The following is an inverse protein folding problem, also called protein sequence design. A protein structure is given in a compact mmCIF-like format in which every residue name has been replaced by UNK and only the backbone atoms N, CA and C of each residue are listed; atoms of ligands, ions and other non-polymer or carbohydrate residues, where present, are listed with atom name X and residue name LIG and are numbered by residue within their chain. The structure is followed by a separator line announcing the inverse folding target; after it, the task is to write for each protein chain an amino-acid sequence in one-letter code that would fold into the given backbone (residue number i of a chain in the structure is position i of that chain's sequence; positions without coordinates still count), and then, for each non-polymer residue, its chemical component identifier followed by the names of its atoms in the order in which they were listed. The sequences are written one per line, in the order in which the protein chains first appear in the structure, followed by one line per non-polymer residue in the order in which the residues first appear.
data_IF_634437474147
#
_entry.id   IF_634437474147
#
_cell.length_a   1.000
_cell.length_b   1.000
_cell.length_c   1.000
_cell.angle_alpha   90.00
_cell.angle_beta   90.00
_cell.angle_gamma   90.00
#
_symmetry.space_group_name_H-M   'P 1'
#
loop_
_entity.id
_entity.type
_entity.pdbx_description
1 polymer ?
#
# COMPACT_ATOMS: atom_id res chain seq x y z
N UNK A 1 31.90 12.96 -9.63
CA UNK A 1 31.77 11.37 -10.43
C UNK A 1 30.92 10.89 -9.43
N UNK A 2 29.44 10.74 -9.82
CA UNK A 2 28.07 10.72 -8.65
C UNK A 2 28.66 8.81 -8.49
N UNK A 3 28.64 8.53 -7.65
CA UNK A 3 28.59 7.08 -7.35
C UNK A 3 27.23 6.42 -7.26
N UNK A 4 26.66 6.37 -8.49
CA UNK A 4 25.34 5.13 -8.53
C UNK A 4 25.15 4.05 -6.94
N UNK A 5 24.08 4.91 -6.37
CA UNK A 5 23.44 3.78 -5.26
C UNK A 5 23.33 2.30 -5.68
N UNK A 6 24.55 1.71 -5.72
CA UNK A 6 24.12 0.00 -6.33
C UNK A 6 23.20 -0.90 -5.26
N UNK A 7 22.63 -0.53 -4.31
CA UNK A 7 21.50 -0.95 -3.21
C UNK A 7 20.72 -2.04 -4.02
N UNK A 8 20.89 -1.94 -4.94
CA UNK A 8 19.64 -2.90 -5.91
C UNK A 8 20.33 -4.41 -6.29
N UNK A 9 21.79 -4.34 -6.08
CA UNK A 9 22.43 -5.39 -7.02
C UNK A 9 23.27 -6.12 -5.90
N UNK A 10 22.31 -7.10 -4.65
CA UNK A 10 22.88 -7.75 -4.00
C UNK A 10 22.81 -9.02 -4.35
N UNK A 11 23.20 -10.20 -5.40
CA UNK A 11 22.91 -11.70 -5.44
C UNK A 11 23.00 -12.52 -4.74
N UNK A 12 22.25 -12.52 -3.21
CA UNK A 12 22.89 -12.99 -2.81
C UNK A 12 21.28 -13.18 -1.31
N UNK A 13 20.41 -12.55 -1.61
CA UNK A 13 19.58 -12.62 -0.52
C UNK A 13 17.58 -13.13 -1.22
N UNK A 14 18.04 -14.54 -1.75
CA UNK A 14 16.89 -15.29 -2.56
C UNK A 14 15.46 -15.11 -1.58
N UNK A 15 14.46 -13.90 -1.44
CA UNK A 15 13.33 -14.35 -1.24
C UNK A 15 12.70 -12.72 -2.38
N UNK A 16 12.00 -13.45 -3.50
CA UNK A 16 11.60 -12.39 -4.24
C UNK A 16 10.96 -11.11 -3.59
N UNK A 17 9.55 -11.34 -2.30
CA UNK A 17 9.07 -11.22 -1.15
C UNK A 17 9.86 -9.85 -0.65
N UNK A 18 11.32 -10.65 -0.28
CA UNK A 18 11.71 -9.61 0.39
C UNK A 18 11.85 -8.05 -0.49
N UNK A 19 12.56 -8.29 -1.54
CA UNK A 19 12.79 -7.13 -2.76
C UNK A 19 11.03 -6.44 -2.55
N UNK A 20 10.05 -6.92 -2.52
CA UNK A 20 8.65 -5.66 -2.25
C UNK A 20 8.51 -5.08 -0.95
N UNK A 21 9.37 -5.69 -0.02
CA UNK A 21 9.38 -5.08 1.85
C UNK A 21 10.72 -4.18 1.13
N UNK A 22 11.72 -4.20 0.90
CA UNK A 22 12.72 -3.34 0.67
C UNK A 22 11.74 -2.00 -0.12
N UNK A 23 11.35 -2.55 -1.06
CA UNK A 23 10.42 -1.36 -2.10
C UNK A 23 10.05 -0.49 -1.98
N UNK A 24 9.10 -1.04 -0.75
CA UNK A 24 8.05 -0.49 0.34
C UNK A 24 8.83 0.19 0.76
N UNK A 25 9.35 0.14 1.19
CA UNK A 25 10.65 1.15 2.17
C UNK A 25 11.06 2.43 1.15
N UNK A 26 11.50 1.81 0.46
CA UNK A 26 12.53 2.63 -0.37
C UNK A 26 11.18 3.70 -0.79
N UNK A 27 10.16 3.16 -1.36
CA UNK A 27 8.91 3.98 -2.24
C UNK A 27 8.29 4.91 -1.56
N UNK A 28 8.40 4.71 0.23
CA UNK A 28 7.65 5.72 1.32
C UNK A 28 8.44 6.52 1.35
N UNK A 29 9.92 6.21 1.61
CA UNK A 29 11.15 7.60 1.83
C UNK A 29 11.02 8.32 0.62
N UNK A 30 11.25 7.91 -0.60
CA UNK A 30 11.41 8.69 -1.82
C UNK A 30 10.15 9.55 -2.35
N UNK A 31 9.00 8.76 -1.88
CA UNK A 31 7.84 9.88 -2.37
C UNK A 31 7.39 11.11 -1.52
N UNK A 32 7.84 10.69 0.28
CA UNK A 32 7.36 12.06 1.07
C UNK A 32 8.81 12.82 0.89
N UNK A 33 9.74 12.65 0.61
CA UNK A 33 10.95 13.36 -0.26
C UNK A 33 10.03 14.55 -1.42
N UNK A 34 9.55 13.58 -2.15
CA UNK A 34 9.20 14.04 -3.63
C UNK A 34 7.75 15.19 -3.68
N UNK A 35 6.82 14.44 -2.27
CA UNK A 35 5.46 15.70 -2.26
C UNK A 35 6.03 16.71 -1.44
N UNK A 36 7.08 16.69 -0.28
CA UNK A 36 7.68 17.73 0.41
C UNK A 36 8.50 18.67 -0.32
N UNK A 37 8.95 18.33 -1.62
CA UNK A 37 9.60 19.10 -2.52
C UNK A 37 8.82 19.45 -3.63
N UNK A 38 7.72 18.67 -3.57
CA UNK A 38 6.90 19.71 -4.61
C UNK A 38 7.71 18.76 -6.15
N UNK A 39 8.25 17.88 -6.17
CA UNK A 39 8.76 17.04 -7.72
C UNK A 39 8.06 15.85 -7.91
N UNK A 40 6.80 15.69 -7.33
CA UNK A 40 5.67 14.47 -8.11
C UNK A 40 5.80 14.82 -9.64
N UNK A 41 6.25 15.46 -10.18
CA UNK A 41 6.08 15.71 -11.57
C UNK A 41 7.54 15.12 -11.92
N UNK A 42 8.08 14.55 -11.59
CA UNK A 42 9.49 13.69 -11.78
C UNK A 42 8.91 12.59 -12.04
N UNK A 43 7.79 11.41 -11.15
CA UNK A 43 7.72 10.72 -11.10
C UNK A 43 6.38 10.38 -12.65
N UNK A 44 7.06 9.42 -13.34
CA UNK A 44 5.90 9.42 -14.80
C UNK A 44 4.14 8.59 -13.46
N UNK A 45 3.16 9.13 -14.57
CA UNK A 45 1.71 8.28 -14.06
C UNK A 45 2.04 7.53 -14.15
N UNK A 46 2.80 6.05 -15.16
CA UNK A 46 2.63 5.42 -15.46
C UNK A 46 3.00 4.33 -14.01
N UNK A 47 4.20 4.99 -13.68
CA UNK A 47 4.73 4.83 -12.04
C UNK A 47 3.55 4.47 -11.31
N UNK A 48 3.07 5.94 -11.27
CA UNK A 48 1.98 5.80 -9.91
C UNK A 48 0.82 5.23 -10.10
N UNK A 49 0.57 4.46 -11.34
CA UNK A 49 -0.70 3.55 -12.21
C UNK A 49 -0.41 1.83 -11.73
N UNK A 50 1.30 1.57 -11.91
CA UNK A 50 1.86 0.20 -11.20
C UNK A 50 2.15 0.20 -9.61
N UNK A 51 1.95 1.01 -8.92
CA UNK A 51 1.98 1.44 -7.53
C UNK A 51 0.80 1.08 -7.19
N UNK A 52 -0.31 2.14 -7.75
CA UNK A 52 -1.28 1.88 -6.93
C UNK A 52 -2.09 0.76 -7.37
N UNK A 53 -1.95 0.25 -8.76
CA UNK A 53 -2.18 -1.38 -9.08
C UNK A 53 -1.96 -2.70 -7.95
N UNK A 54 -0.29 -2.10 -8.30
CA UNK A 54 0.29 -3.47 -7.08
C UNK A 54 -0.75 -3.22 -5.89
N UNK A 55 -1.11 -2.36 -5.66
CA UNK A 55 -0.78 -2.02 -3.41
C UNK A 55 -2.64 -2.34 -3.60
N UNK A 56 -3.29 -1.91 -4.43
CA UNK A 56 -5.03 -2.19 -4.52
C UNK A 56 -4.81 -3.71 -4.57
N UNK A 57 -3.83 -4.63 -5.64
CA UNK A 57 -4.25 -6.01 -5.88
C UNK A 57 -4.01 -6.67 -4.49
N UNK A 58 -2.93 -6.51 -3.78
CA UNK A 58 -1.99 -7.03 -2.91
C UNK A 58 -3.05 -7.13 -1.68
N UNK A 59 -3.87 -5.75 -1.56
CA UNK A 59 -4.18 -5.10 0.34
C UNK A 59 -5.65 -6.29 -0.22
N UNK A 60 -6.28 -6.19 -1.54
CA UNK A 60 -7.37 -7.22 -1.42
C UNK A 60 -7.68 -8.17 -1.04
N UNK A 61 -6.23 -9.14 -1.80
CA UNK A 61 -5.96 -10.59 -1.51
C UNK A 61 -6.06 -10.86 0.02
N UNK A 62 -4.82 -9.67 0.19
CA UNK A 62 -4.63 -10.25 2.20
C UNK A 62 -5.93 -9.98 2.51
N UNK A 63 -6.76 -8.83 2.29
CA UNK A 63 -8.41 -8.44 3.36
C UNK A 63 -9.27 -9.81 3.09
N UNK A 64 -9.13 -10.08 1.98
CA UNK A 64 -10.53 -11.43 1.82
C UNK A 64 -9.36 -12.81 2.18
N UNK A 65 -8.14 -13.09 2.29
CA UNK A 65 -7.49 -14.65 2.68
C UNK A 65 -7.09 -14.53 3.85
N UNK A 66 -7.13 -13.47 4.92
CA UNK A 66 -6.52 -14.04 6.14
C UNK A 66 -7.72 -14.34 7.59
N UNK A 67 -8.89 -13.78 7.32
CA UNK A 67 -9.50 -13.00 8.64
C UNK A 67 -9.10 -12.03 9.11
N UNK A 68 -8.51 -11.14 8.74
CA UNK A 68 -7.51 -10.62 9.58
C UNK A 68 -7.75 -8.90 8.79
N UNK A 69 -8.32 -8.02 9.68
CA UNK A 69 -8.53 -6.58 9.08
C UNK A 69 -7.72 -5.99 9.57
N UNK A 70 -6.73 -5.32 8.72
CA UNK A 70 -5.21 -4.60 9.14
C UNK A 70 -5.82 -2.96 8.16
N UNK A 71 -5.03 -2.16 8.46
CA UNK A 71 -5.48 -0.92 7.79
C UNK A 71 -5.03 -0.53 6.47
N UNK A 72 -5.39 -0.06 5.46
CA UNK A 72 -4.73 -0.06 4.05
C UNK A 72 -3.95 1.36 3.76
N UNK A 73 -4.16 1.59 4.81
CA UNK A 73 -3.21 3.09 4.85
C UNK A 73 -2.55 3.31 6.27
N UNK A 74 -1.40 4.25 6.15
CA UNK A 74 -0.18 4.11 7.77
C UNK A 74 -0.81 5.45 8.40
N UNK A 75 -0.51 5.52 9.43
CA UNK A 75 -1.03 6.56 10.29
C UNK A 75 -1.97 6.63 11.15
N UNK A 76 -2.27 7.27 12.57
CA UNK A 76 -3.41 7.07 13.03
C UNK A 76 -4.61 8.30 12.52
N UNK A 77 -5.96 8.23 11.94
CA UNK A 77 -6.86 8.78 11.49
C UNK A 77 -6.07 9.80 9.91
N UNK A 78 -6.12 10.96 10.09
CA UNK A 78 -5.42 11.87 9.27
C UNK A 78 -4.51 12.78 8.98
N UNK A 79 -3.54 12.14 10.02
CA UNK A 79 -1.87 12.50 9.94
C UNK A 79 -0.72 11.93 8.49
N UNK A 80 -1.35 11.00 8.19
CA UNK A 80 -0.18 10.84 6.38
C UNK A 80 -1.27 10.62 5.39
N UNK A 81 -2.59 10.65 5.22
CA UNK A 81 -3.30 10.65 4.34
C UNK A 81 -4.75 11.32 4.53
N UNK A 82 -4.67 12.63 4.25
CA UNK A 82 -6.05 13.34 4.58
C UNK A 82 -7.59 12.55 4.08
N UNK A 83 -8.19 12.95 4.61
CA UNK A 83 -9.73 12.32 3.85
C UNK A 83 -10.41 12.62 2.57
N UNK A 84 -9.54 13.66 2.22
CA UNK A 84 -9.91 14.49 1.07
C UNK A 84 -8.83 13.84 -0.10
N UNK A 85 -7.35 13.43 0.28
CA UNK A 85 -6.72 12.72 -0.99
C UNK A 85 -7.29 11.38 -1.09
N UNK A 86 -7.87 10.82 0.44
CA UNK A 86 -8.50 9.36 0.35
C UNK A 86 -9.60 9.19 -0.39
N UNK A 87 -10.47 10.02 -0.74
CA UNK A 87 -11.64 10.23 -1.59
C UNK A 87 -11.25 11.06 -2.75
N UNK A 88 -10.54 11.54 -2.96
CA UNK A 88 -9.65 11.58 -4.17
C UNK A 88 -9.60 10.42 -5.18
N UNK A 89 -8.57 9.95 -4.66
CA UNK A 89 -7.72 8.54 -5.07
C UNK A 89 -8.66 7.64 -5.66
N UNK A 90 -9.50 6.94 -4.35
CA UNK A 90 -10.45 6.18 -5.00
C UNK A 90 -11.78 6.50 -5.61
N UNK A 91 -12.26 7.84 -5.79
CA UNK A 91 -13.12 8.23 -7.01
C UNK A 91 -12.67 8.05 -8.10
N UNK A 92 -11.09 8.69 -8.54
CA UNK A 92 -10.42 8.24 -9.86
C UNK A 92 -9.80 6.52 -9.80
N UNK A 93 -9.90 5.77 -8.60
CA UNK A 93 -9.95 4.55 -9.31
C UNK A 93 -11.42 4.27 -9.67
N UNK A 94 -12.55 4.41 -9.08
CA UNK A 94 -13.63 3.66 -9.04
C UNK A 94 -14.00 4.34 -10.66
N UNK A 95 -13.99 5.78 -11.02
CA UNK A 95 -13.90 6.26 -12.30
C UNK A 95 -13.31 5.75 -13.64
N UNK A 96 -12.22 5.15 -13.21
CA UNK A 96 -11.07 4.04 -14.14
C UNK A 96 -11.72 2.73 -14.63
N UNK A 97 -12.55 2.49 -13.25
CA UNK A 97 -13.07 0.85 -13.48
C UNK A 97 -14.57 1.24 -14.13
N UNK A 98 -15.07 2.46 -14.57
CA UNK A 98 -16.39 2.82 -14.81
C UNK A 98 -17.28 2.14 -13.80
N UNK A 99 -16.98 2.17 -12.61
CA UNK A 99 -17.55 1.60 -11.57
C UNK A 99 -18.78 2.68 -11.26
N UNK A 100 -19.83 3.15 -11.20
CA UNK A 100 -20.91 4.15 -11.15
C UNK A 100 -21.00 4.14 -9.38
N UNK A 101 -21.98 5.53 -9.30
CA UNK A 101 -22.08 5.43 -8.00
C UNK A 101 -23.14 4.40 -7.32
N UNK A 102 -23.80 3.93 -7.88
CA UNK A 102 -25.23 3.22 -7.69
C UNK A 102 -24.38 1.46 -7.33
N UNK A 103 -23.24 1.00 -8.22
CA UNK A 103 -22.65 -0.14 -7.41
C UNK A 103 -22.19 -0.07 -6.38
N UNK A 104 -21.27 1.26 -6.36
CA UNK A 104 -20.70 1.72 -5.11
C UNK A 104 -21.53 1.80 -3.67
N UNK A 105 -22.65 2.29 -3.77
CA UNK A 105 -23.50 2.33 -2.69
C UNK A 105 -24.21 0.63 -2.35
N UNK A 106 -24.25 -0.36 -3.25
CA UNK A 106 -24.37 -1.69 -2.97
C UNK A 106 -23.09 -2.39 -2.49
N UNK A 107 -21.74 -1.84 -2.86
CA UNK A 107 -21.10 -2.57 -2.08
C UNK A 107 -20.50 -1.61 -0.86
N UNK A 108 -20.54 -0.34 -0.27
CA UNK A 108 -20.35 0.06 0.76
C UNK A 108 -21.83 -0.26 1.81
N UNK A 109 -22.67 -0.50 1.27
CA UNK A 109 -23.72 -1.29 2.64
C UNK A 109 -23.24 -2.19 2.79
N UNK A 110 -22.29 -3.76 2.73
CA UNK A 110 -22.08 -4.43 3.01
C UNK A 110 -21.45 -4.38 4.31
N UNK A 111 -22.38 -3.88 5.51
CA UNK A 111 -21.38 -3.34 6.99
C UNK A 111 -20.68 -4.38 7.30
N UNK A 112 -19.09 -3.71 7.52
CA UNK A 112 -18.19 -4.73 8.29
C UNK A 112 -18.57 -4.23 9.69
N UNK A 113 -19.05 -4.86 10.73
CA UNK A 113 -19.18 -4.66 12.06
C UNK A 113 -17.52 -5.35 12.64
N UNK A 114 -16.79 -5.63 12.00
CA UNK A 114 -15.88 -6.33 11.75
C UNK A 114 -13.84 -5.70 12.33
N UNK A 115 -14.31 -4.63 12.11
CA UNK A 115 -12.81 -4.12 11.81
C UNK A 115 -12.27 -3.00 13.10
N UNK A 116 -12.08 -4.10 14.20
CA UNK A 116 -11.38 -3.72 15.55
C UNK A 116 -10.16 -2.64 15.53
N UNK A 117 -10.39 -1.40 16.02
CA UNK A 117 -9.04 -0.95 16.14
C UNK A 117 -7.76 -1.69 16.91
N UNK A 118 -6.84 -2.72 15.74
CA UNK A 118 -6.17 -2.96 16.24
C UNK A 118 -4.69 -1.75 17.49
N UNK A 119 -4.34 -1.93 17.49
CA UNK A 119 -3.45 -0.77 18.07
C UNK A 119 -1.97 -1.40 17.73
N UNK A 120 -0.94 -0.52 17.10
CA UNK A 120 0.01 -1.26 16.26
C UNK A 120 0.72 -1.94 17.34
N UNK A 121 1.22 -1.30 18.37
CA UNK A 121 1.92 -2.08 19.69
C UNK A 121 1.22 -3.72 19.88
N UNK A 122 0.35 -4.15 19.69
CA UNK A 122 -0.25 -5.89 19.97
C UNK A 122 0.47 -6.77 18.62
N UNK A 123 0.74 -6.26 17.59
CA UNK A 123 0.92 -7.17 16.64
C UNK A 123 2.02 -7.99 17.05
N UNK A 124 2.33 -9.48 17.24
CA UNK A 124 3.16 -10.64 17.88
C UNK A 124 4.54 -10.31 16.27
N UNK A 125 5.49 -9.77 17.00
CA UNK A 125 6.71 -10.05 16.10
C UNK A 125 6.43 -11.67 15.16
N UNK A 126 6.73 -11.22 14.13
CA UNK A 126 7.31 -12.55 12.90
C UNK A 126 7.56 -13.66 13.86
N UNK A 127 7.44 -14.51 14.05
CA UNK A 127 7.79 -15.46 15.28
C UNK A 127 7.95 -17.24 13.58
N UNK A 128 9.19 -17.10 13.58
CA UNK A 128 9.48 -17.99 12.58
C UNK A 128 8.83 -18.99 11.67
N UNK A 129 8.94 -18.92 10.58
CA UNK A 129 8.28 -19.61 9.26
C UNK A 129 8.86 -20.90 9.46
N UNK A 130 8.54 -21.98 10.09
CA UNK A 130 9.14 -23.07 10.02
C UNK A 130 9.15 -23.85 8.68
N UNK A 131 10.21 -24.45 8.12
CA UNK A 131 10.22 -25.60 7.36
C UNK A 131 9.20 -26.47 6.85
N UNK A 132 8.14 -26.28 5.80
CA UNK A 132 7.17 -27.63 5.54
C UNK A 132 7.95 -28.58 5.40
N UNK A 133 7.96 -29.93 5.66
CA UNK A 133 8.55 -30.94 5.95
C UNK A 133 8.00 -31.80 4.08
#
# INVERSE_FOLDING_TARGET
MMTMDNSLKSDRENDPYLLIERAADILWERSEEALVNQETNRISDATVAKLMTAAVKLYAAKADGEDRTFRPVLGEYDEVVTPTEALTAVTEVLRALRLGPMEFGLWSRRRPEDYHDTNFEDLPPRENAKPRE
#
